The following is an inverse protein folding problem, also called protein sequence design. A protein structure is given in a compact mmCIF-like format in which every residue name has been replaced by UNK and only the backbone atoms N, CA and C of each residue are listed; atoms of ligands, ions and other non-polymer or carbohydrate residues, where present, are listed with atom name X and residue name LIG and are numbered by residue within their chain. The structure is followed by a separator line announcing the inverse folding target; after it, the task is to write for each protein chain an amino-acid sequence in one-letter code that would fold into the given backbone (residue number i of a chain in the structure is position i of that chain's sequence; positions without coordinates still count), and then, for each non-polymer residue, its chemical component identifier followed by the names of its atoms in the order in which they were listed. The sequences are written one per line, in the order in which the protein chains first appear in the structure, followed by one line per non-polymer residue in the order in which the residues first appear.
data_IF_566087597482
#
_entry.id   IF_566087597482
#
_cell.length_a   1.000
_cell.length_b   1.000
_cell.length_c   1.000
_cell.angle_alpha   90.00
_cell.angle_beta   90.00
_cell.angle_gamma   90.00
#
_symmetry.space_group_name_H-M   'P 1'
#
loop_
_entity.id
_entity.type
_entity.pdbx_description
1 polymer ?
#
# COMPACT_ATOMS: atom_id res chain seq x y z
N UNK A 1 8.73 -3.29 56.34
CA UNK A 1 9.78 -3.79 55.39
C UNK A 1 9.73 -5.28 53.93
N UNK A 2 8.72 -5.45 54.33
CA UNK A 2 8.91 -6.84 53.09
C UNK A 2 7.73 -5.99 51.72
N UNK A 3 7.00 -4.78 52.14
CA UNK A 3 6.25 -4.49 50.97
C UNK A 3 6.50 -3.27 50.44
N UNK A 4 8.26 -2.73 50.89
CA UNK A 4 8.71 -2.05 49.88
C UNK A 4 9.58 -2.85 48.60
N UNK A 5 9.92 -3.78 48.80
CA UNK A 5 10.79 -4.92 48.21
C UNK A 5 9.71 -5.16 47.07
N UNK A 6 8.81 -5.59 46.77
CA UNK A 6 7.81 -5.89 45.89
C UNK A 6 7.25 -5.25 44.89
N UNK A 7 7.19 -3.73 45.13
CA UNK A 7 7.58 -2.36 44.47
C UNK A 7 7.95 -2.33 43.61
N UNK A 8 9.17 -2.48 43.66
CA UNK A 8 10.71 -2.22 42.83
C UNK A 8 10.72 -2.70 41.78
N UNK A 9 10.17 -4.79 41.89
CA UNK A 9 10.46 -6.04 41.57
C UNK A 9 9.61 -5.69 40.24
N UNK A 10 8.31 -5.37 40.28
CA UNK A 10 6.88 -5.15 39.53
C UNK A 10 7.47 -3.84 38.28
N UNK A 11 7.86 -2.44 39.04
CA UNK A 11 8.38 -1.47 38.39
C UNK A 11 9.59 -2.03 37.31
N UNK A 12 10.43 -2.86 37.46
CA UNK A 12 11.62 -3.32 36.98
C UNK A 12 11.14 -4.32 36.05
N UNK A 13 9.93 -5.10 35.89
CA UNK A 13 9.43 -6.10 35.00
C UNK A 13 8.68 -5.41 33.60
N UNK A 14 7.29 -4.27 34.40
CA UNK A 14 7.15 -3.76 33.16
C UNK A 14 8.01 -2.59 32.14
N UNK A 15 9.15 -1.99 33.04
CA UNK A 15 10.28 -1.29 32.42
C UNK A 15 10.39 -2.09 31.25
N UNK A 16 11.05 -3.72 31.55
CA UNK A 16 12.09 -4.32 30.45
C UNK A 16 11.12 -4.72 29.53
N UNK A 17 9.54 -5.28 29.93
CA UNK A 17 8.79 -5.32 28.60
C UNK A 17 8.11 -4.12 27.41
N UNK A 18 8.48 -2.76 28.14
CA UNK A 18 8.01 -1.78 27.42
C UNK A 18 9.10 -1.42 26.65
N UNK A 19 10.43 -1.52 27.12
CA UNK A 19 11.37 -1.42 26.49
C UNK A 19 11.63 -2.22 25.32
N UNK A 20 11.50 -3.26 25.46
CA UNK A 20 11.20 -4.59 24.16
C UNK A 20 10.52 -3.85 22.68
N UNK A 21 9.34 -3.82 23.66
CA UNK A 21 8.21 -3.56 22.53
C UNK A 21 8.62 -1.94 21.97
N UNK A 22 9.15 -1.18 22.56
CA UNK A 22 9.41 -0.13 21.73
C UNK A 22 11.16 -0.35 20.61
N UNK A 23 11.87 -1.39 21.12
CA UNK A 23 12.88 -1.60 20.35
C UNK A 23 12.39 -2.23 19.08
N UNK A 24 11.86 -2.89 19.40
CA UNK A 24 10.93 -3.85 18.01
C UNK A 24 10.06 -2.98 17.08
N UNK A 25 9.02 -2.14 17.48
CA UNK A 25 8.40 -0.73 17.11
C UNK A 25 9.43 -0.28 16.50
N UNK A 26 10.39 0.19 17.00
CA UNK A 26 11.82 1.25 16.32
C UNK A 26 12.54 0.53 15.02
N UNK A 27 12.91 -0.82 15.42
CA UNK A 27 13.28 -1.41 14.39
C UNK A 27 12.61 -1.47 12.87
N UNK A 28 11.36 -2.13 13.22
CA UNK A 28 10.20 -2.52 11.94
C UNK A 28 9.89 -0.95 11.31
N UNK A 29 9.91 0.19 12.03
CA UNK A 29 9.67 1.43 11.95
C UNK A 29 10.79 1.70 10.46
N UNK A 30 12.08 1.51 10.71
CA UNK A 30 13.04 1.51 10.45
C UNK A 30 13.53 0.66 9.51
N UNK A 31 12.87 -0.52 9.09
CA UNK A 31 13.22 -0.86 7.76
C UNK A 31 12.40 -0.31 6.97
N UNK A 32 10.99 -0.26 6.83
CA UNK A 32 10.41 0.29 5.86
C UNK A 32 10.47 1.79 5.65
N UNK A 33 10.83 2.73 6.48
CA UNK A 33 11.84 4.06 6.40
C UNK A 33 12.61 3.92 5.76
N UNK A 34 13.58 3.39 5.72
CA UNK A 34 14.79 2.98 5.00
C UNK A 34 14.54 2.32 3.58
N UNK A 35 13.46 1.65 3.26
CA UNK A 35 13.44 1.34 1.98
C UNK A 35 12.64 2.38 1.29
N UNK A 36 11.88 2.88 2.05
CA UNK A 36 11.30 4.45 1.18
C UNK A 36 12.43 5.21 1.07
N UNK A 37 13.31 5.40 1.80
CA UNK A 37 14.42 6.52 1.56
C UNK A 37 15.64 5.92 0.51
N UNK A 38 15.76 4.88 0.00
CA UNK A 38 16.24 4.14 -0.19
C UNK A 38 17.29 4.57 -1.87
N UNK A 39 17.26 6.00 -1.99
CA UNK A 39 17.08 6.72 -3.28
C UNK A 39 17.27 6.10 -4.69
N UNK A 40 15.81 5.48 -4.85
CA UNK A 40 15.75 4.86 -6.37
C UNK A 40 15.28 6.29 -7.01
N UNK A 41 15.47 6.78 -8.25
CA UNK A 41 15.78 7.67 -9.44
C UNK A 41 14.89 7.27 -10.04
N UNK A 42 13.97 6.18 -10.25
CA UNK A 42 13.10 5.64 -11.07
C UNK A 42 11.86 6.43 -11.33
N UNK A 43 11.87 6.94 -10.46
CA UNK A 43 10.22 8.00 -10.21
C UNK A 43 10.33 8.71 -11.22
N UNK A 44 8.87 8.79 -12.15
CA UNK A 44 8.35 9.02 -13.01
C UNK A 44 6.49 9.25 -13.24
N UNK A 45 5.98 9.92 -14.11
CA UNK A 45 4.57 9.72 -14.41
C UNK A 45 4.87 10.79 -15.70
N UNK A 46 3.58 10.16 -16.27
CA UNK A 46 3.02 10.65 -17.42
C UNK A 46 1.54 11.06 -17.85
N UNK A 47 1.27 12.43 -18.60
CA UNK A 47 0.16 11.83 -19.00
C UNK A 47 -0.17 10.99 -20.01
N UNK A 48 -1.09 10.29 -19.95
CA UNK A 48 -1.92 9.06 -20.82
C UNK A 48 -3.02 9.25 -21.40
N UNK A 49 -3.91 10.14 -21.01
CA UNK A 49 -5.42 10.57 -21.08
C UNK A 49 -5.65 11.52 -20.59
N UNK A 50 -6.40 12.31 -20.80
CA UNK A 50 -7.33 13.47 -20.14
C UNK A 50 -8.86 13.75 -20.63
N UNK A 51 -9.94 14.01 -19.38
CA UNK A 51 -11.25 13.49 -19.78
C UNK A 51 -12.27 14.12 -19.29
N UNK A 52 -13.76 14.25 -18.75
CA UNK A 52 -14.48 14.20 -18.88
C UNK A 52 -15.02 13.16 -18.58
N UNK A 53 -15.78 12.70 -17.42
CA UNK A 53 -17.14 11.70 -16.84
C UNK A 53 -17.64 12.17 -16.54
N UNK A 54 -19.51 12.84 -16.99
CA UNK A 54 -20.33 13.64 -16.27
C UNK A 54 -19.51 14.88 -16.10
N UNK A 55 -19.87 15.54 -14.73
CA UNK A 55 -18.92 16.83 -14.53
C UNK A 55 -17.49 16.66 -14.12
N UNK A 56 -17.35 15.62 -13.91
CA UNK A 56 -16.20 14.90 -13.18
C UNK A 56 -14.99 15.05 -14.10
N UNK A 57 -13.53 16.09 -13.93
CA UNK A 57 -12.11 15.79 -14.77
C UNK A 57 -11.59 14.84 -14.59
N UNK A 58 -10.92 14.08 -15.47
CA UNK A 58 -10.13 13.04 -15.18
C UNK A 58 -9.09 13.02 -15.91
N UNK A 59 -7.92 12.80 -15.33
CA UNK A 59 -6.45 12.41 -15.97
C UNK A 59 -6.32 10.52 -15.47
N UNK A 60 -5.34 10.21 -16.78
CA UNK A 60 -5.05 8.96 -16.40
C UNK A 60 -3.13 9.35 -16.55
N UNK A 61 -2.56 8.59 -15.47
CA UNK A 61 -0.99 8.97 -15.05
C UNK A 61 -1.11 7.69 -16.01
N UNK A 62 0.74 7.34 -16.51
CA UNK A 62 1.13 5.99 -16.34
C UNK A 62 2.65 6.39 -14.92
N UNK A 63 2.14 5.84 -14.15
CA UNK A 63 3.62 6.03 -12.98
C UNK A 63 4.27 5.11 -13.28
N UNK A 64 5.77 5.17 -13.15
CA UNK A 64 6.39 4.56 -12.61
C UNK A 64 7.13 5.05 -11.12
N UNK A 65 6.77 3.82 -10.23
CA UNK A 65 6.93 4.00 -8.87
C UNK A 65 8.47 4.08 -7.91
N UNK A 66 9.10 2.79 -8.99
CA UNK A 66 10.45 2.62 -8.30
C UNK A 66 10.83 1.19 -9.70
N UNK A 67 12.06 1.16 -8.80
CA UNK A 67 12.93 -0.29 -9.35
C UNK A 67 12.85 -1.15 -8.12
N UNK A 68 12.17 -2.47 -7.97
CA UNK A 68 12.62 -3.62 -6.65
C UNK A 68 12.53 -4.74 -7.73
N UNK A 69 14.02 -5.30 -6.85
CA UNK A 69 14.35 -6.50 -7.66
C UNK A 69 14.63 -6.70 -8.82
N UNK A 70 15.53 -5.60 -9.64
CA UNK A 70 15.88 -5.00 -11.16
C UNK A 70 14.12 -5.19 -12.28
N UNK A 71 13.10 -5.05 -11.30
CA UNK A 71 12.08 -4.68 -12.08
C UNK A 71 11.31 -3.30 -11.59
N UNK A 72 11.05 -2.58 -12.98
CA UNK A 72 10.42 -1.40 -13.00
C UNK A 72 8.89 -1.60 -12.59
N UNK A 73 8.63 -0.72 -11.49
CA UNK A 73 6.85 -1.08 -11.42
C UNK A 73 6.22 0.13 -11.80
N UNK A 74 5.25 -0.69 -12.82
CA UNK A 74 4.15 0.83 -13.47
C UNK A 74 2.98 0.32 -13.25
N UNK A 75 2.32 1.29 -13.30
CA UNK A 75 0.53 1.77 -12.68
C UNK A 75 -0.05 2.39 -13.68
N UNK A 76 -1.43 1.96 -13.60
CA UNK A 76 -2.30 3.23 -13.91
C UNK A 76 -2.71 4.38 -12.66
N UNK A 77 -2.70 5.67 -12.50
CA UNK A 77 -2.82 6.12 -11.98
C UNK A 77 -4.05 7.07 -12.35
N UNK A 78 -5.31 7.47 -12.17
CA UNK A 78 -6.26 7.75 -12.19
C UNK A 78 -6.55 9.04 -11.11
N UNK A 79 -6.61 10.52 -11.77
CA UNK A 79 -6.78 11.74 -10.63
C UNK A 79 -8.38 12.21 -11.07
N UNK A 80 -9.44 11.95 -10.40
CA UNK A 80 -10.77 12.33 -10.89
C UNK A 80 -10.68 13.67 -9.94
N UNK A 81 -11.24 14.42 -10.81
CA UNK A 81 -11.31 16.12 -10.22
C UNK A 81 -12.61 16.46 -10.35
N UNK A 82 -13.32 16.50 -9.14
CA UNK A 82 -14.83 17.08 -8.93
C UNK A 82 -15.14 18.76 -9.60
N UNK A 83 -16.24 18.69 -10.15
CA UNK A 83 -16.54 20.11 -10.79
C UNK A 83 -16.36 21.65 -9.59
N UNK A 84 -16.26 20.91 -8.52
CA UNK A 84 -16.62 21.83 -7.22
C UNK A 84 -14.95 21.87 -6.13
N UNK A 85 -14.05 21.28 -7.41
CA UNK A 85 -12.11 21.62 -6.76
C UNK A 85 -12.05 22.82 -6.84
N UNK A 86 -11.38 23.09 -5.70
CA UNK A 86 -10.65 25.14 -5.73
C UNK A 86 -9.55 24.82 -5.51
N UNK A 87 -8.86 26.18 -5.96
CA UNK A 87 -7.32 25.86 -5.40
C UNK A 87 -6.79 25.33 -4.09
N UNK A 88 -7.57 25.76 -3.32
CA UNK A 88 -7.25 26.12 -1.62
C UNK A 88 -7.84 24.47 -1.30
N UNK A 89 -7.96 23.07 -1.96
CA UNK A 89 -8.63 21.57 -1.27
C UNK A 89 -7.61 21.60 -0.68
N UNK A 90 -7.17 21.22 0.49
CA UNK A 90 -6.03 20.65 1.38
C UNK A 90 -5.97 19.36 1.64
N UNK A 91 -7.22 18.14 1.57
CA UNK A 91 -8.03 17.34 1.29
C UNK A 91 -7.72 15.99 0.34
N UNK A 92 -7.56 14.64 -0.19
CA UNK A 92 -7.73 13.84 -0.91
C UNK A 92 -7.59 12.76 -0.92
N UNK A 93 -8.73 11.79 -1.41
CA UNK A 93 -8.29 9.86 -1.01
C UNK A 93 -7.74 9.50 -1.94
N UNK A 94 -6.94 8.92 -1.43
CA UNK A 94 -6.02 7.82 -2.49
C UNK A 94 -6.94 6.25 -2.25
N UNK A 95 -7.35 5.32 -3.64
CA UNK A 95 -8.07 4.38 -3.53
C UNK A 95 -6.89 3.63 -3.97
N UNK A 96 -6.18 2.60 -3.46
CA UNK A 96 -5.22 1.27 -3.90
C UNK A 96 -6.25 -0.19 -4.39
N UNK A 97 -5.92 -0.04 -5.42
CA UNK A 97 -6.72 -1.25 -6.05
C UNK A 97 -5.77 -2.05 -7.07
N UNK A 98 -5.85 -3.61 -7.22
CA UNK A 98 -4.97 -4.97 -7.97
C UNK A 98 -5.20 -4.59 -9.70
N UNK A 99 -4.97 -5.85 -9.76
CA UNK A 99 -5.05 -6.13 -11.46
C UNK A 99 -3.84 -6.04 -11.68
N UNK A 100 -3.20 -6.85 -13.52
CA UNK A 100 -2.00 -6.88 -13.81
C UNK A 100 -1.95 -5.88 -14.73
N UNK A 101 -0.49 -6.19 -14.73
CA UNK A 101 0.24 -5.28 -15.67
C UNK A 101 0.39 -6.12 -17.11
N UNK A 102 0.35 -5.48 -17.96
CA UNK A 102 0.14 -6.36 -19.58
C UNK A 102 0.84 -5.48 -21.00
N UNK A 103 1.22 -6.25 -21.90
CA UNK A 103 1.86 -5.52 -22.97
C UNK A 103 1.12 -4.74 -23.93
N UNK A 104 0.14 -4.47 -23.61
CA UNK A 104 -0.79 -3.63 -23.77
C UNK A 104 -1.02 -2.13 -23.11
N UNK A 105 -0.86 -2.29 -22.35
CA UNK A 105 -0.53 -1.19 -20.90
C UNK A 105 1.02 -0.75 -20.99
N UNK A 106 1.80 -1.66 -21.13
CA UNK A 106 3.08 -1.35 -21.79
C UNK A 106 3.41 -0.42 -23.14
N UNK A 107 2.72 -1.16 -23.91
CA UNK A 107 2.86 -0.21 -25.01
C UNK A 107 2.71 1.06 -25.87
N UNK A 108 1.04 0.94 -24.77
CA UNK A 108 0.38 2.29 -24.52
C UNK A 108 0.84 3.55 -24.65
N UNK A 109 0.49 4.17 -26.15
CA UNK A 109 1.09 5.87 -26.16
C UNK A 109 -0.09 6.88 -25.42
N UNK A 110 0.48 7.69 -24.96
CA UNK A 110 -0.66 9.00 -25.19
C UNK A 110 -1.33 9.58 -25.93
N UNK A 111 -3.06 9.78 -25.40
CA UNK A 111 -3.98 10.08 -26.50
C UNK A 111 -3.37 11.46 -26.73
N UNK A 112 -3.67 11.26 -28.35
CA UNK A 112 -3.31 12.67 -28.83
C UNK A 112 -4.41 13.85 -28.85
N UNK A 113 -4.24 14.90 -28.69
CA UNK A 113 -5.63 16.11 -29.32
C UNK A 113 -6.43 15.63 -30.45
N UNK A 114 -7.83 15.28 -30.08
CA UNK A 114 -8.79 15.20 -31.31
C UNK A 114 -8.48 13.45 -31.56
N UNK A 115 -8.18 12.49 -31.07
CA UNK A 115 -8.05 11.25 -30.68
C UNK A 115 -9.57 11.14 -29.25
N UNK A 116 -10.20 10.12 -30.15
CA UNK A 116 -11.38 9.40 -28.86
C UNK A 116 -9.91 9.08 -27.54
N UNK A 117 -10.96 9.04 -26.12
CA UNK A 117 -9.92 8.68 -25.50
C UNK A 117 -10.64 6.83 -25.14
N UNK A 118 -10.12 6.26 -24.25
CA UNK A 118 -10.67 4.73 -24.16
C UNK A 118 -11.25 5.02 -23.01
N UNK A 119 -12.12 4.08 -22.98
CA UNK A 119 -13.37 4.23 -21.81
C UNK A 119 -12.60 3.52 -20.25
N UNK A 120 -12.87 4.85 -19.30
CA UNK A 120 -12.97 4.44 -17.80
C UNK A 120 -12.87 2.86 -17.23
N UNK A 121 -12.01 2.66 -16.65
CA UNK A 121 -11.89 1.22 -15.54
C UNK A 121 -13.07 1.38 -15.15
N UNK A 122 -14.07 0.60 -14.65
CA UNK A 122 -15.23 0.47 -13.88
C UNK A 122 -14.78 1.22 -12.44
N UNK A 123 -13.98 0.62 -11.83
CA UNK A 123 -13.46 0.96 -10.49
C UNK A 123 -12.97 2.89 -10.97
N UNK A 124 -12.30 3.58 -11.76
CA UNK A 124 -11.84 4.98 -12.03
C UNK A 124 -13.60 5.70 -11.90
N UNK A 125 -14.41 4.56 -13.31
CA UNK A 125 -16.03 5.41 -13.35
C UNK A 125 -16.70 5.70 -11.63
N UNK A 126 -16.54 4.63 -11.39
CA UNK A 126 -17.05 4.59 -9.64
C UNK A 126 -17.05 6.24 -8.95
N UNK A 127 -15.72 5.93 -8.84
CA UNK A 127 -15.11 7.09 -8.24
C UNK A 127 -14.79 8.43 -8.18
N UNK A 128 -15.36 8.51 -10.13
CA UNK A 128 -15.31 9.97 -10.04
C UNK A 128 -17.07 10.52 -9.92
N UNK A 129 -17.81 9.65 -9.89
CA UNK A 129 -19.11 9.79 -8.99
C UNK A 129 -19.23 10.16 -8.02
N UNK A 130 -18.39 9.62 -6.69
CA UNK A 130 -17.68 9.63 -5.45
C UNK A 130 -17.15 10.89 -5.20
N UNK A 131 -15.96 11.44 -6.22
CA UNK A 131 -15.43 12.49 -6.20
C UNK A 131 -16.77 14.02 -5.97
N UNK A 132 -17.59 13.76 -6.93
CA UNK A 132 -18.46 14.80 -6.94
C UNK A 132 -18.99 14.99 -5.59
N UNK A 133 -19.92 13.82 -5.51
CA UNK A 133 -20.59 13.53 -4.19
C UNK A 133 -19.74 14.23 -2.69
N UNK A 134 -18.36 13.68 -2.68
CA UNK A 134 -17.38 14.30 -1.19
C UNK A 134 -16.72 15.77 -1.74
N UNK A 135 -16.80 16.38 -2.64
CA UNK A 135 -16.47 17.47 -3.38
C UNK A 135 -14.93 17.47 -2.68
N UNK A 136 -13.90 16.14 -3.39
CA UNK A 136 -12.59 16.16 -2.62
C UNK A 136 -12.59 15.29 -4.29
N UNK A 137 -10.95 15.43 -4.39
CA UNK A 137 -9.85 14.90 -5.59
C UNK A 137 -9.72 13.40 -4.86
N UNK A 138 -9.73 12.05 -5.80
CA UNK A 138 -9.99 10.81 -5.61
C UNK A 138 -8.98 10.67 -6.89
N UNK A 139 -7.72 9.85 -6.16
CA UNK A 139 -6.82 9.22 -7.19
C UNK A 139 -6.89 7.84 -6.54
N UNK A 140 -7.08 7.11 -7.77
CA UNK A 140 -7.58 5.78 -7.99
C UNK A 140 -5.86 5.24 -8.34
N UNK A 141 -5.35 4.45 -7.31
CA UNK A 141 -3.80 3.57 -8.07
C UNK A 141 -4.13 2.06 -7.99
N UNK A 142 -4.13 1.52 -9.67
CA UNK A 142 -3.83 0.23 -10.04
C UNK A 142 -3.19 -0.46 -10.24
N UNK A 143 -2.39 -1.57 -10.02
CA UNK A 143 -1.82 -2.68 -10.54
C UNK A 143 -1.21 -2.91 -9.66
N UNK A 144 -1.09 -2.68 -8.10
CA UNK A 144 -0.67 -2.84 -6.78
C UNK A 144 -0.85 -4.01 -5.98
N UNK A 145 0.22 -5.03 -6.29
CA UNK A 145 1.63 -4.86 -6.44
C UNK A 145 1.57 -5.37 -7.91
N UNK A 146 2.64 -4.79 -8.71
CA UNK A 146 3.49 -4.81 -10.33
C UNK A 146 2.89 -6.58 -10.74
N UNK A 147 2.47 -6.94 -11.28
CA UNK A 147 1.95 -8.21 -11.18
C UNK A 147 1.69 -8.75 -13.27
N UNK A 148 2.21 -10.11 -13.50
CA UNK A 148 2.65 -11.01 -13.04
C UNK A 148 4.46 -10.94 -12.75
N UNK A 149 4.77 -10.90 -12.26
CA UNK A 149 6.47 -11.39 -11.57
C UNK A 149 6.87 -12.64 -11.00
N UNK A 150 8.19 -13.31 -11.06
CA UNK A 150 8.29 -14.15 -10.67
C UNK A 150 7.98 -15.56 -11.17
N UNK A 151 7.96 -15.43 -12.39
CA UNK A 151 7.62 -17.16 -12.96
C UNK A 151 6.29 -16.76 -13.55
N UNK A 152 5.45 -16.10 -13.15
CA UNK A 152 3.95 -15.39 -13.73
C UNK A 152 3.03 -15.85 -12.22
N UNK A 153 3.87 -15.27 -10.87
CA UNK A 153 3.01 -15.60 -9.93
C UNK A 153 1.94 -13.91 -10.02
N UNK A 154 0.65 -14.56 -9.34
CA UNK A 154 0.01 -13.10 -8.85
C UNK A 154 -0.14 -13.11 -7.00
N UNK A 155 -0.69 -11.80 -7.07
CA UNK A 155 -1.36 -11.81 -5.44
C UNK A 155 -0.78 -12.05 -4.20
N UNK A 156 -1.16 -13.19 -3.47
CA UNK A 156 -0.77 -13.80 -2.35
C UNK A 156 0.42 -14.74 -2.49
N UNK A 157 0.86 -15.52 -3.87
CA UNK A 157 1.79 -16.16 -4.17
C UNK A 157 2.65 -15.46 -3.99
N UNK A 158 2.52 -14.05 -4.70
CA UNK A 158 4.17 -13.20 -4.61
C UNK A 158 4.49 -12.86 -3.48
N UNK A 159 3.28 -12.45 -2.51
CA UNK A 159 3.21 -11.85 -1.18
C UNK A 159 4.04 -13.12 -0.16
N UNK A 160 3.73 -14.84 -0.47
CA UNK A 160 4.43 -15.53 0.19
C UNK A 160 5.78 -15.85 -0.19
N UNK A 161 5.90 -16.08 -1.48
CA UNK A 161 7.40 -16.02 -1.97
C UNK A 161 8.32 -15.48 -1.53
N UNK A 162 7.94 -13.79 -1.29
CA UNK A 162 8.62 -12.80 -1.16
C UNK A 162 9.24 -12.31 0.27
N UNK A 163 8.51 -13.55 1.40
CA UNK A 163 8.18 -13.67 2.83
C UNK A 163 9.26 -14.90 2.89
N UNK A 164 9.30 -16.15 1.76
CA UNK A 164 9.88 -17.24 1.86
C UNK A 164 11.29 -17.00 1.77
N UNK A 165 11.77 -15.83 0.29
CA UNK A 165 13.14 -15.55 0.03
C UNK A 165 13.70 -14.95 1.44
N UNK A 166 12.95 -13.87 2.00
CA UNK A 166 13.60 -12.70 3.09
C UNK A 166 14.14 -14.09 3.94
N UNK A 167 12.96 -14.93 4.57
CA UNK A 167 13.42 -16.08 5.19
C UNK A 167 14.46 -16.80 5.43
N UNK A 168 15.27 -17.22 3.74
CA UNK A 168 16.10 -17.32 3.36
C UNK A 168 17.42 -16.94 3.23
N UNK A 169 17.20 -15.70 3.03
CA UNK A 169 18.48 -14.84 2.39
C UNK A 169 18.36 -13.66 3.43
N UNK A 170 17.74 -13.73 4.59
CA UNK A 170 17.67 -12.24 5.29
C UNK A 170 18.11 -11.17 5.09
N UNK A 171 17.71 -10.87 3.43
CA UNK A 171 17.74 -9.27 2.68
C UNK A 171 16.28 -8.81 2.95
N UNK A 172 16.02 -7.85 4.08
CA UNK A 172 15.34 -7.11 4.28
C UNK A 172 14.27 -6.57 3.64
N UNK A 173 14.82 -6.02 2.72
CA UNK A 173 14.47 -5.31 0.96
C UNK A 173 13.10 -6.32 0.52
N UNK A 174 13.33 -8.06 0.63
CA UNK A 174 12.37 -8.82 -0.15
C UNK A 174 10.86 -8.79 -0.15
N UNK A 175 10.36 -8.19 1.12
CA UNK A 175 8.74 -8.20 1.49
C UNK A 175 8.35 -7.53 0.41
N UNK A 176 7.56 -8.08 -0.15
CA UNK A 176 6.65 -7.21 -1.13
C UNK A 176 5.86 -6.21 -0.54
N UNK A 177 5.25 -6.40 0.21
CA UNK A 177 4.57 -5.06 0.58
C UNK A 177 5.55 -3.72 0.84
N UNK A 178 6.63 -3.75 0.85
CA UNK A 178 7.66 -2.49 1.05
C UNK A 178 7.29 -2.23 -0.86
N UNK A 179 7.74 -2.23 -1.46
CA UNK A 179 7.22 -1.74 -2.57
C UNK A 179 6.09 -1.66 -3.09
N UNK A 180 4.56 -2.31 -2.12
CA UNK A 180 3.37 -1.83 -2.36
C UNK A 180 3.05 -0.25 -1.98
N UNK A 181 3.71 -0.25 -0.87
CA UNK A 181 4.06 0.60 0.08
C UNK A 181 4.80 2.08 -0.42
N UNK A 182 6.08 2.05 -1.14
CA UNK A 182 6.56 2.91 -1.99
C UNK A 182 5.57 3.07 -2.99
N UNK A 183 4.74 2.22 -4.23
CA UNK A 183 4.03 2.74 -5.02
C UNK A 183 2.70 3.50 -4.27
N UNK A 184 2.22 3.42 -3.11
CA UNK A 184 1.00 4.20 -2.60
C UNK A 184 1.60 5.63 -2.17
N UNK A 185 2.98 5.97 -1.78
CA UNK A 185 3.41 7.27 -1.38
C UNK A 185 3.67 7.47 -2.54
N UNK A 186 4.69 6.93 -3.91
CA UNK A 186 4.53 7.59 -4.96
C UNK A 186 3.28 7.90 -5.90
N UNK A 187 1.79 7.23 -5.37
CA UNK A 187 0.79 7.69 -5.88
C UNK A 187 0.64 8.98 -5.44
N UNK A 188 0.43 9.36 -3.86
CA UNK A 188 0.62 10.42 -3.45
C UNK A 188 1.03 11.87 -4.61
N UNK A 189 2.40 11.57 -4.32
CA UNK A 189 3.36 12.29 -4.88
C UNK A 189 3.04 12.65 -6.21
N UNK A 190 2.58 11.56 -6.57
CA UNK A 190 2.40 12.20 -8.59
C UNK A 190 0.73 13.05 -8.73
N UNK A 191 -0.21 12.69 -7.72
CA UNK A 191 -1.56 13.23 -7.21
C UNK A 191 -1.00 14.73 -7.29
N UNK A 192 -0.31 14.91 -6.21
CA UNK A 192 0.06 16.11 -5.88
C UNK A 192 0.50 16.75 -6.55
N UNK A 193 1.55 16.49 -7.20
CA UNK A 193 2.05 17.39 -8.47
C UNK A 193 1.55 17.42 -9.58
N UNK A 194 0.64 16.06 -10.04
CA UNK A 194 -0.02 16.62 -11.42
C UNK A 194 -1.52 17.94 -11.16
N UNK A 195 -2.21 17.50 -9.90
CA UNK A 195 -2.84 18.62 -9.25
C UNK A 195 -2.36 20.08 -8.90
N UNK A 196 -0.94 20.20 -8.62
CA UNK A 196 -0.15 21.58 -8.57
C UNK A 196 -0.16 22.13 -9.76
N UNK A 197 0.58 21.21 -10.83
CA UNK A 197 1.17 21.70 -12.09
C UNK A 197 0.09 21.78 -13.26
N UNK A 198 -1.31 21.43 -13.24
CA UNK A 198 -2.35 21.11 -13.73
C UNK A 198 -3.29 22.18 -13.84
N UNK A 199 -3.75 22.18 -12.93
CA UNK A 199 -5.16 22.71 -12.03
C UNK A 199 -5.10 23.59 -11.10
N UNK A 200 -3.66 23.94 -10.37
CA UNK A 200 -3.13 25.20 -9.37
C UNK A 200 -4.01 24.70 -8.27
N UNK A 201 -4.38 23.00 -7.96
CA UNK A 201 -5.31 22.92 -6.87
C UNK A 201 -3.68 22.30 -6.06
N UNK A 202 -3.76 22.19 -4.40
CA UNK A 202 -3.04 22.21 -3.27
C UNK A 202 -3.55 21.08 -2.94
N UNK A 203 -2.77 19.65 -2.72
CA UNK A 203 -3.62 18.89 -1.71
C UNK A 203 -2.40 18.48 -0.64
N UNK A 204 -2.34 18.66 1.14
CA UNK A 204 -1.64 18.16 1.86
C UNK A 204 -2.01 17.40 2.64
N UNK A 205 -3.00 16.62 2.40
CA UNK A 205 -3.28 15.36 3.35
C UNK A 205 -4.28 14.29 2.50
N UNK A 206 -4.19 12.94 2.74
CA UNK A 206 -5.04 11.98 2.49
C UNK A 206 -5.52 11.34 3.22
N UNK A 207 -6.77 10.91 3.14
CA UNK A 207 -7.03 9.43 3.38
C UNK A 207 -6.85 8.26 1.91
N UNK A 208 -6.44 7.06 2.74
CA UNK A 208 -5.80 5.69 2.35
C UNK A 208 -7.23 4.93 2.31
N UNK A 209 -7.47 4.20 1.00
CA UNK A 209 -7.89 3.15 1.03
C UNK A 209 -8.02 2.14 0.18
N UNK A 210 -7.87 0.48 0.63
CA UNK A 210 -7.58 -0.40 -0.17
C UNK A 210 -8.30 -1.82 0.58
N UNK A 211 -8.45 -2.48 -0.20
CA UNK A 211 -8.95 -3.93 -0.06
C UNK A 211 -7.49 -5.12 0.33
N UNK A 212 -7.76 -6.10 1.02
CA UNK A 212 -7.16 -7.28 1.32
C UNK A 212 -5.86 -6.46 1.55
N UNK A 213 -5.17 -7.51 0.60
CA UNK A 213 -3.43 -6.89 0.32
C UNK A 213 -3.65 -5.19 0.41
N UNK A 214 -4.32 -4.50 -0.45
CA UNK A 214 -4.28 -3.01 -0.56
C UNK A 214 -4.60 -2.72 0.85
N UNK A 215 -5.71 -3.14 1.69
CA UNK A 215 -5.87 -2.95 3.07
C UNK A 215 -4.70 -2.94 4.00
N UNK A 216 -3.60 -4.03 3.06
CA UNK A 216 -2.49 -4.39 4.39
C UNK A 216 -1.52 -2.84 3.91
N UNK A 217 -1.34 -2.93 2.45
CA UNK A 217 -0.87 -1.59 2.40
C UNK A 217 -1.18 -0.08 2.44
N UNK A 218 -2.47 0.03 2.62
CA UNK A 218 -3.12 1.03 3.56
C UNK A 218 -2.48 1.41 5.24
N UNK A 219 -2.67 0.05 6.06
CA UNK A 219 -2.11 -0.10 7.23
C UNK A 219 -0.86 0.50 7.41
N UNK A 220 0.42 0.11 6.30
CA UNK A 220 1.70 0.19 6.49
C UNK A 220 1.71 1.76 5.99
N UNK A 221 0.90 2.55 4.54
CA UNK A 221 1.15 3.29 4.56
C UNK A 221 0.92 4.64 5.42
N UNK A 222 -0.44 3.95 6.38
CA UNK A 222 -0.46 5.23 7.49
C UNK A 222 0.22 5.07 8.36
N UNK A 223 0.94 3.88 8.91
CA UNK A 223 1.84 4.12 9.72
C UNK A 223 3.42 5.05 9.36
N UNK A 224 3.71 5.47 8.02
CA UNK A 224 4.94 6.22 7.40
C UNK A 224 4.73 6.93 6.94
N UNK A 225 3.84 7.46 6.39
CA UNK A 225 3.40 8.82 5.66
C UNK A 225 2.92 9.63 6.34
N UNK A 226 2.85 10.63 7.12
CA UNK A 226 2.53 11.62 8.03
C UNK A 226 1.59 12.28 6.93
N UNK A 227 1.37 12.71 5.71
CA UNK A 227 0.28 13.06 4.72
C UNK A 227 -0.98 12.02 4.44
N UNK A 228 -0.94 10.83 5.26
CA UNK A 228 -2.14 9.95 5.83
C UNK A 228 -2.87 10.48 7.09
N UNK A 229 -3.59 11.33 7.35
CA UNK A 229 -4.40 11.54 7.70
C UNK A 229 -5.36 11.03 8.44
N UNK A 230 -5.94 9.93 7.54
CA UNK A 230 -6.92 9.27 7.77
C UNK A 230 -6.91 7.86 6.63
N UNK A 231 -6.69 6.52 7.37
CA UNK A 231 -6.90 5.44 6.58
C UNK A 231 -8.14 4.63 7.01
N UNK A 232 -8.67 3.40 5.61
CA UNK A 232 -9.73 3.11 5.59
C UNK A 232 -9.40 1.80 5.05
N UNK A 233 -8.92 1.00 5.99
CA UNK A 233 -8.40 -0.63 5.53
C UNK A 233 -9.53 -1.76 5.11
N UNK A 234 -9.94 -1.83 4.12
CA UNK A 234 -10.82 -2.77 3.85
C UNK A 234 -11.15 -4.50 4.18
N UNK A 235 -11.71 -5.48 4.10
CA UNK A 235 -11.73 -6.99 4.61
C UNK A 235 -9.98 -7.37 4.72
N UNK A 236 -9.08 -6.97 5.66
CA UNK A 236 -7.88 -6.99 5.92
C UNK A 236 -8.09 -6.89 7.78
N UNK A 237 -7.37 -7.60 8.28
CA UNK A 237 -7.28 -7.71 9.67
C UNK A 237 -5.50 -8.34 9.89
N UNK A 238 -4.54 -7.62 10.38
CA UNK A 238 -3.54 -8.39 10.19
C UNK A 238 -2.50 -7.88 11.54
N UNK A 239 -3.49 -6.82 12.17
CA UNK A 239 -2.59 -6.14 13.54
C UNK A 239 -2.18 -7.15 14.49
N UNK A 240 -2.59 -8.68 14.69
CA UNK A 240 -2.31 -9.45 15.49
C UNK A 240 -2.28 -10.78 14.93
N UNK A 241 -1.63 -10.99 13.95
CA UNK A 241 -1.60 -11.79 13.22
C UNK A 241 -1.28 -13.16 13.91
N UNK A 242 -0.38 -13.67 15.12
CA UNK A 242 -0.06 -14.53 15.42
C UNK A 242 -1.50 -15.04 16.05
N UNK A 243 -1.91 -14.88 17.42
CA UNK A 243 -2.68 -14.77 17.96
C UNK A 243 -4.26 -15.27 17.05
N UNK A 244 -4.38 -14.52 16.00
CA UNK A 244 -5.59 -14.71 15.24
C UNK A 244 -5.35 -16.17 14.21
N UNK A 245 -4.39 -16.11 13.81
CA UNK A 245 -3.83 -17.78 13.42
C UNK A 245 -3.74 -19.01 14.23
N UNK A 246 -3.41 -18.76 15.62
CA UNK A 246 -3.53 -19.67 16.79
C UNK A 246 -5.18 -19.85 17.12
N UNK A 247 -5.86 -18.85 17.04
CA UNK A 247 -7.46 -18.79 17.29
C UNK A 247 -7.78 -19.70 15.74
N UNK A 248 -8.01 -19.33 14.49
CA UNK A 248 -8.08 -20.07 13.67
C UNK A 248 -8.35 -21.73 13.46
N UNK A 249 -6.88 -21.97 13.71
CA UNK A 249 -6.85 -23.40 14.07
C UNK A 249 -7.05 -24.46 15.14
N UNK A 250 -7.35 -23.28 16.53
CA UNK A 250 -8.09 -23.69 17.22
C UNK A 250 -9.87 -23.62 17.09
N UNK A 251 -10.48 -22.97 16.55
CA UNK A 251 -11.72 -22.75 15.84
C UNK A 251 -12.05 -24.40 14.80
N UNK A 252 -11.23 -24.30 14.32
CA UNK A 252 -11.56 -24.96 12.89
C UNK A 252 -10.62 -26.09 12.72
N UNK A 253 -10.05 -26.13 13.42
CA UNK A 253 -8.76 -27.40 13.35
C UNK A 253 -7.11 -27.41 12.16
N UNK A 254 -7.97 -26.19 11.23
CA UNK A 254 -7.16 -25.70 10.45
C UNK A 254 -6.65 -24.31 9.95
N UNK A 255 -5.63 -23.66 9.04
CA UNK A 255 -5.92 -22.55 8.36
C UNK A 255 -7.06 -22.46 7.67
N UNK A 256 -7.65 -21.58 6.94
CA UNK A 256 -8.05 -21.13 5.98
C UNK A 256 -7.68 -21.55 4.60
N UNK A 257 -8.56 -22.16 3.86
CA UNK A 257 -7.66 -22.15 2.43
C UNK A 257 -7.89 -20.46 1.37
N UNK A 258 -7.67 -19.59 1.91
CA UNK A 258 -7.28 -18.38 1.53
C UNK A 258 -5.89 -18.04 1.60
N UNK A 259 -5.21 -19.13 2.47
CA UNK A 259 -3.87 -18.47 2.87
C UNK A 259 -3.33 -19.87 2.71
N UNK A 260 -3.52 -20.61 1.66
CA UNK A 260 -2.76 -21.80 1.21
C UNK A 260 -1.48 -21.22 0.77
N UNK A 261 -1.57 -20.38 0.01
CA UNK A 261 -0.50 -20.00 -0.63
C UNK A 261 1.01 -19.65 0.56
N UNK A 262 -0.08 -18.93 1.67
CA UNK A 262 1.50 -18.63 3.04
C UNK A 262 1.96 -20.19 3.64
N UNK A 263 0.43 -20.95 4.11
CA UNK A 263 0.64 -22.04 4.82
C UNK A 263 1.56 -23.21 4.25
N UNK A 264 1.48 -23.79 2.77
CA UNK A 264 2.28 -24.70 1.83
C UNK A 264 3.48 -23.77 1.87
N UNK A 265 4.03 -22.77 2.18
CA UNK A 265 5.31 -22.06 2.69
C UNK A 265 5.83 -22.27 4.33
N UNK A 266 5.53 -22.20 5.00
CA UNK A 266 5.08 -22.83 6.77
C UNK A 266 5.33 -21.09 7.08
N UNK A 267 4.97 -20.19 6.80
CA UNK A 267 4.81 -18.68 7.37
C UNK A 267 4.52 -18.89 8.06
N UNK A 268 3.08 -19.31 8.50
CA UNK A 268 2.64 -19.21 9.24
C UNK A 268 2.99 -20.03 10.54
N UNK A 269 3.30 -21.01 10.21
CA UNK A 269 4.34 -21.81 11.26
C UNK A 269 5.47 -21.27 11.90
N UNK A 270 6.44 -20.33 11.33
CA UNK A 270 7.18 -19.50 11.34
C UNK A 270 6.82 -18.52 12.09
N UNK A 271 6.05 -17.40 12.29
CA UNK A 271 5.73 -16.96 12.68
C UNK A 271 5.13 -17.63 14.05
N UNK A 272 4.65 -18.20 14.35
CA UNK A 272 4.34 -19.02 15.96
C UNK A 272 5.54 -18.99 16.53
N UNK A 273 6.83 -19.44 15.93
CA UNK A 273 8.49 -19.68 16.42
C UNK A 273 8.53 -18.91 17.87
N UNK A 274 9.27 -18.93 18.51
CA UNK A 274 10.10 -17.76 19.80
C UNK A 274 10.86 -16.96 18.52
N UNK A 275 11.36 -17.16 17.19
CA UNK A 275 12.30 -16.02 16.41
C UNK A 275 11.16 -15.72 15.90
N UNK A 276 9.76 -15.97 15.25
CA UNK A 276 8.86 -15.33 14.77
C UNK A 276 8.32 -14.27 15.39
N UNK A 277 7.77 -14.33 16.39
CA UNK A 277 7.57 -13.88 17.68
C UNK A 277 8.34 -12.50 18.21
N UNK A 278 9.50 -12.45 17.25
CA UNK A 278 10.44 -11.55 17.90
C UNK A 278 11.04 -10.60 16.80
N UNK A 279 10.38 -10.93 15.52
CA UNK A 279 10.54 -10.04 14.52
C UNK A 279 8.83 -8.97 13.98
#
# INVERSE_FOLDING_TARGET
PLTSICAVALIAFFVCEACGQEAIAEKASSSLSNYLANGDDTYQWEIMNQGKVGETRYAELRLTSQTWKSLVWKHQLFVLIPSTAKSNQDHGLLFITGGGWNEELETRRPVKSGEDPPSLPGEARLFASMAEQFQTPIAVLMHVPFQPIFDGKYEDQIIAYTFQEFLKTGDPTWPLLLPMVKSAVRGMDSTQEYLKTQHQISIETFTISGASKRGWTTWLTGAVDERATAIAPMVIDVLNMVPQMEHQKFSWGDYSTEIDDYSERGIQEWMTTEKGKKL
#
